data_IF_002467468052
#
_entry.id   IF_002467468052
#
_cell.length_a   1.000
_cell.length_b   1.000
_cell.length_c   1.000
_cell.angle_alpha   90.00
_cell.angle_beta   90.00
_cell.angle_gamma   90.00
#
_symmetry.space_group_name_H-M   'P 1'
#
loop_
_entity.id
_entity.type
_entity.pdbx_description
1 polymer ?
#
# COMPACT_ATOMS: atom_id res chain seq x y z
N UNK A 1 16.09 -69.04 -44.89
CA UNK A 1 17.41 -70.19 -44.49
C UNK A 1 18.66 -69.38 -44.65
N UNK A 2 19.25 -69.34 -43.36
CA UNK A 2 20.53 -69.76 -42.23
C UNK A 2 21.78 -68.83 -43.74
N UNK A 3 22.62 -67.77 -43.42
CA UNK A 3 23.38 -67.73 -42.36
C UNK A 3 24.30 -66.76 -42.53
N UNK A 4 24.23 -66.17 -41.17
CA UNK A 4 25.08 -65.82 -40.32
C UNK A 4 26.88 -65.18 -40.56
N UNK A 5 27.15 -63.93 -39.73
CA UNK A 5 28.38 -63.24 -40.08
C UNK A 5 29.58 -64.19 -39.29
N UNK A 6 30.90 -63.50 -39.04
CA UNK A 6 31.68 -63.03 -38.21
C UNK A 6 32.60 -61.77 -38.21
N UNK A 7 33.12 -61.32 -37.24
CA UNK A 7 33.90 -60.59 -37.34
C UNK A 7 35.25 -60.50 -37.27
N UNK A 8 35.89 -59.58 -37.54
CA UNK A 8 37.55 -59.58 -37.23
C UNK A 8 37.94 -57.82 -36.96
N UNK A 9 38.74 -57.83 -35.96
CA UNK A 9 39.49 -56.72 -35.43
C UNK A 9 40.73 -56.08 -35.66
N UNK A 10 40.58 -54.84 -35.47
CA UNK A 10 41.77 -54.35 -35.16
C UNK A 10 43.11 -53.74 -35.73
N UNK A 11 42.60 -52.60 -36.38
CA UNK A 11 44.15 -51.47 -36.59
C UNK A 11 43.46 -50.08 -36.19
N UNK A 12 44.82 -49.83 -35.48
CA UNK A 12 44.63 -48.35 -34.82
C UNK A 12 45.79 -47.29 -35.28
N UNK A 13 44.85 -46.29 -35.95
CA UNK A 13 45.87 -45.20 -36.36
C UNK A 13 45.38 -43.99 -36.96
N UNK A 14 44.68 -43.13 -35.83
CA UNK A 14 44.04 -41.85 -36.61
C UNK A 14 44.41 -41.26 -35.08
N UNK A 15 44.32 -40.00 -35.86
CA UNK A 15 45.01 -38.96 -35.24
C UNK A 15 44.23 -37.71 -34.48
N UNK A 16 45.08 -37.30 -33.71
CA UNK A 16 44.54 -36.59 -32.79
C UNK A 16 43.89 -34.52 -33.20
N UNK A 17 42.85 -34.47 -33.80
CA UNK A 17 42.44 -32.95 -33.88
C UNK A 17 42.41 -32.38 -32.10
N UNK A 18 43.05 -31.48 -32.16
CA UNK A 18 43.36 -30.43 -31.15
C UNK A 18 41.94 -29.17 -31.44
N UNK A 19 40.89 -29.43 -30.42
CA UNK A 19 39.72 -28.24 -29.83
C UNK A 19 40.71 -27.30 -29.27
N UNK A 20 40.56 -25.82 -29.60
CA UNK A 20 41.18 -24.70 -28.68
C UNK A 20 40.33 -24.68 -27.25
N UNK A 21 41.09 -24.29 -26.51
CA UNK A 21 40.68 -24.05 -24.92
C UNK A 21 39.48 -22.92 -25.14
N UNK A 22 38.13 -23.79 -24.42
CA UNK A 22 36.85 -22.58 -24.11
C UNK A 22 37.09 -21.87 -22.68
N UNK A 23 38.59 -21.92 -21.85
CA UNK A 23 38.68 -21.15 -20.74
C UNK A 23 39.38 -19.73 -21.18
N UNK A 24 39.85 -19.42 -22.60
CA UNK A 24 39.84 -18.15 -22.54
C UNK A 24 39.30 -17.10 -22.86
N UNK A 25 38.51 -17.24 -23.44
CA UNK A 25 36.76 -16.33 -23.03
C UNK A 25 36.30 -15.91 -21.73
N UNK A 26 36.30 -16.94 -20.79
CA UNK A 26 35.41 -16.88 -19.24
C UNK A 26 36.75 -15.66 -18.81
N UNK A 27 37.74 -15.95 -19.12
CA UNK A 27 38.54 -15.36 -18.23
C UNK A 27 38.99 -13.67 -18.68
N UNK A 28 38.62 -13.40 -20.15
CA UNK A 28 38.25 -12.69 -20.49
C UNK A 28 37.16 -11.84 -20.20
N UNK A 29 36.34 -12.24 -20.26
CA UNK A 29 34.95 -11.82 -19.31
C UNK A 29 35.24 -11.42 -18.10
N UNK A 30 35.61 -11.98 -17.12
CA UNK A 30 35.76 -11.71 -15.89
C UNK A 30 36.52 -10.32 -15.47
N UNK A 31 37.96 -10.31 -16.68
CA UNK A 31 38.28 -9.15 -16.52
C UNK A 31 37.81 -7.85 -17.00
N UNK A 32 36.89 -8.19 -18.50
CA UNK A 32 36.03 -7.04 -18.79
C UNK A 32 34.79 -6.44 -17.91
N UNK A 33 34.40 -7.57 -17.04
CA UNK A 33 34.11 -6.86 -15.88
C UNK A 33 34.33 -6.22 -14.89
N UNK A 34 35.55 -6.78 -14.32
CA UNK A 34 36.65 -6.25 -13.59
C UNK A 34 36.85 -4.91 -13.44
N UNK A 35 37.25 -4.42 -15.11
CA UNK A 35 37.67 -3.56 -15.39
C UNK A 35 36.04 -2.16 -15.68
N UNK A 36 35.31 -2.63 -15.99
CA UNK A 36 33.91 -2.10 -15.90
C UNK A 36 33.69 -1.60 -14.42
N UNK A 37 33.83 -2.40 -13.71
CA UNK A 37 33.56 -1.93 -11.91
C UNK A 37 34.30 -0.96 -11.10
N UNK A 38 35.77 -1.44 -11.82
CA UNK A 38 36.59 -0.24 -11.43
C UNK A 38 36.40 1.34 -11.79
N UNK A 39 36.18 1.39 -13.57
CA UNK A 39 35.74 2.45 -13.96
C UNK A 39 34.45 3.14 -13.47
N UNK A 40 33.15 2.18 -12.95
CA UNK A 40 32.13 3.00 -12.53
C UNK A 40 32.47 3.37 -10.81
N UNK A 41 33.26 2.71 -9.99
CA UNK A 41 33.88 3.07 -8.78
C UNK A 41 34.65 4.50 -8.84
N UNK A 42 35.56 4.57 -9.73
CA UNK A 42 36.35 5.39 -9.87
C UNK A 42 35.45 7.26 -10.39
N UNK A 43 34.63 6.44 -11.23
CA UNK A 43 33.31 7.86 -11.62
C UNK A 43 32.82 8.25 -10.37
N UNK A 44 32.19 7.50 -9.53
CA UNK A 44 31.67 7.80 -8.14
C UNK A 44 31.83 8.44 -7.42
N UNK A 45 33.71 8.19 -7.15
CA UNK A 45 34.42 8.80 -6.36
C UNK A 45 34.93 9.78 -6.85
N UNK A 46 34.97 10.56 -8.08
CA UNK A 46 35.41 11.36 -8.48
C UNK A 46 33.89 12.71 -8.76
N UNK A 47 32.76 12.05 -8.92
CA UNK A 47 31.32 12.60 -8.56
C UNK A 47 31.79 13.50 -6.87
N UNK A 48 32.37 12.55 -6.04
CA UNK A 48 32.14 13.21 -4.71
C UNK A 48 33.12 14.21 -4.62
N UNK A 49 34.07 14.17 -5.49
CA UNK A 49 35.23 15.07 -5.36
C UNK A 49 34.91 16.36 -5.88
N UNK A 50 34.24 16.39 -7.11
CA UNK A 50 33.83 17.45 -7.54
C UNK A 50 33.13 18.15 -7.22
N UNK A 51 31.43 17.62 -6.60
CA UNK A 51 30.71 18.29 -5.42
C UNK A 51 31.39 18.96 -4.33
N UNK A 52 32.85 18.43 -3.39
CA UNK A 52 33.07 18.95 -2.92
C UNK A 52 34.28 20.10 -3.05
N UNK A 53 34.88 20.00 -4.19
CA UNK A 53 35.45 21.28 -5.22
C UNK A 53 34.45 22.41 -5.41
N UNK A 54 33.00 21.85 -5.50
CA UNK A 54 32.21 22.89 -5.98
C UNK A 54 31.78 23.63 -4.79
N UNK A 55 31.93 23.04 -4.06
CA UNK A 55 31.60 23.32 -2.14
C UNK A 55 32.32 24.25 -1.88
N UNK A 56 33.82 24.27 -1.47
CA UNK A 56 35.17 24.92 -1.35
C UNK A 56 35.16 26.06 -2.01
N UNK A 57 34.77 26.15 -3.23
CA UNK A 57 34.72 27.26 -4.63
C UNK A 57 33.87 28.38 -3.91
N UNK A 58 32.42 27.80 -3.37
CA UNK A 58 31.72 28.94 -2.53
C UNK A 58 31.70 29.25 -1.83
N UNK A 59 32.48 28.26 -0.72
CA UNK A 59 32.78 29.13 0.54
C UNK A 59 34.02 29.73 0.15
N UNK A 60 35.26 29.86 -0.50
CA UNK A 60 35.95 30.78 -0.63
C UNK A 60 35.23 31.85 -1.27
N UNK A 61 34.05 32.16 -2.15
CA UNK A 61 33.60 32.95 -2.73
C UNK A 61 32.65 34.13 -1.58
N UNK A 62 32.35 33.47 -1.08
CA UNK A 62 31.70 34.19 0.72
C UNK A 62 32.74 34.98 1.15
N UNK A 63 34.05 34.31 1.56
CA UNK A 63 35.14 34.80 2.37
C UNK A 63 35.98 35.98 1.18
N UNK A 64 35.90 35.76 0.18
CA UNK A 64 36.63 37.08 -0.79
C UNK A 64 35.40 38.03 -0.73
N UNK A 65 33.84 38.07 -0.83
CA UNK A 65 32.94 38.63 -0.79
C UNK A 65 32.77 39.97 0.42
N UNK A 66 32.96 38.90 1.88
CA UNK A 66 32.94 39.74 3.16
C UNK A 66 34.25 40.78 3.22
N UNK A 67 35.53 40.39 2.35
CA UNK A 67 37.05 40.97 2.43
C UNK A 67 36.83 41.83 2.00
N UNK A 68 35.87 41.94 0.61
CA UNK A 68 35.90 43.24 -0.48
C UNK A 68 34.70 43.95 0.26
N UNK A 69 33.80 43.80 0.97
CA UNK A 69 32.59 44.05 1.86
C UNK A 69 33.65 45.19 3.05
N UNK A 70 34.41 44.49 3.56
CA UNK A 70 35.12 44.95 4.67
C UNK A 70 36.07 46.48 4.34
N UNK A 71 36.75 45.44 3.02
CA UNK A 71 37.60 46.36 2.13
C UNK A 71 36.81 48.31 1.97
N UNK A 72 35.51 47.84 1.24
CA UNK A 72 35.11 49.08 0.56
C UNK A 72 34.40 50.04 1.43
N UNK A 73 34.26 49.56 3.15
CA UNK A 73 33.97 50.41 4.01
C UNK A 73 34.76 50.59 4.53
N UNK A 74 36.27 50.53 4.32
CA UNK A 74 37.33 50.97 4.97
C UNK A 74 37.91 52.09 3.93
N UNK A 75 37.84 51.82 2.67
CA UNK A 75 37.95 53.13 2.19
C UNK A 75 37.26 53.95 1.79
N UNK A 76 35.74 54.45 2.12
CA UNK A 76 34.23 54.62 2.31
C UNK A 76 34.97 55.84 3.40
N UNK A 77 34.98 54.86 4.67
CA UNK A 77 35.31 55.84 5.44
C UNK A 77 36.76 56.58 5.38
N UNK A 78 37.86 56.13 5.17
CA UNK A 78 38.95 57.08 4.61
C UNK A 78 38.28 57.93 3.62
N UNK A 79 37.77 57.81 2.74
CA UNK A 79 37.36 58.85 1.61
C UNK A 79 36.34 59.78 2.55
N UNK A 80 35.40 59.77 3.25
CA UNK A 80 34.72 60.52 3.90
C UNK A 80 35.72 61.45 5.24
N UNK A 81 36.51 61.22 5.73
CA UNK A 81 37.59 61.57 6.47
C UNK A 81 38.67 62.41 5.74
N UNK A 82 39.04 61.99 4.60
CA UNK A 82 39.91 62.95 3.21
C UNK A 82 38.67 64.40 2.98
N UNK A 83 38.14 64.02 2.79
CA UNK A 83 37.08 65.03 2.55
C UNK A 83 36.56 65.99 3.64
N UNK A 84 36.12 65.88 4.75
CA UNK A 84 36.27 66.11 6.07
C UNK A 84 37.58 67.22 6.53
N UNK A 85 38.92 66.38 5.92
CA UNK A 85 40.01 67.45 6.25
C UNK A 85 40.09 68.47 5.48
N UNK A 86 39.78 68.28 4.16
CA UNK A 86 40.21 69.37 3.37
C UNK A 86 39.15 70.64 3.72
N UNK A 87 37.82 70.04 3.75
CA UNK A 87 36.85 71.15 4.30
C UNK A 87 37.19 71.92 5.39
N UNK A 88 37.58 70.96 6.12
CA UNK A 88 38.19 71.93 7.34
C UNK A 88 39.82 72.88 7.42
N UNK A 89 40.35 72.45 6.35
CA UNK A 89 41.60 73.30 5.88
C UNK A 89 41.29 73.80 5.40
N UNK A 90 40.23 74.36 4.69
CA UNK A 90 39.94 75.30 3.52
C UNK A 90 39.17 76.28 4.50
N UNK A 91 38.25 76.08 5.53
CA UNK A 91 37.91 76.92 6.44
C UNK A 91 39.14 77.52 7.62
N UNK A 92 40.09 77.08 7.94
CA UNK A 92 41.12 77.39 8.35
C UNK A 92 42.07 78.51 7.47
N UNK A 93 41.94 78.40 6.27
CA UNK A 93 42.58 79.41 5.55
C UNK A 93 41.51 80.12 5.32
N UNK A 94 40.89 80.28 5.61
CA UNK A 94 39.68 81.52 5.42
C UNK A 94 39.29 81.91 6.29
N UNK A 95 39.58 81.54 7.93
CA UNK A 95 40.18 82.19 9.13
C UNK A 95 40.75 83.08 8.82
N UNK A 96 42.23 82.17 8.21
CA UNK A 96 43.34 83.23 8.47
C UNK A 96 43.35 84.15 7.21
N UNK A 97 42.81 84.07 6.52
CA UNK A 97 42.52 85.66 5.30
C UNK A 97 41.57 86.89 6.06
N UNK A 98 40.83 86.18 6.62
CA UNK A 98 39.36 86.91 7.48
C UNK A 98 40.15 87.58 8.61
N UNK A 99 41.18 87.26 9.05
CA UNK A 99 41.81 87.77 10.34
C UNK A 99 42.62 88.76 10.01
N UNK A 100 43.26 89.14 8.30
CA UNK A 100 44.17 90.20 7.77
C UNK A 100 43.28 91.49 7.48
N UNK A 101 41.73 91.49 7.96
CA UNK A 101 40.96 92.29 7.30
C UNK A 101 41.31 93.66 7.55
N UNK A 102 41.59 94.93 7.48
CA UNK A 102 42.12 96.29 8.12
C UNK A 102 40.97 97.22 8.67
N UNK A 103 39.73 96.37 8.22
CA UNK A 103 38.46 97.74 8.20
C UNK A 103 37.87 96.88 9.49
N UNK A 104 37.64 97.70 10.87
CA UNK A 104 37.06 96.98 12.08
C UNK A 104 35.61 96.10 11.95
N UNK A 105 34.62 97.44 10.94
CA UNK A 105 33.15 97.25 10.84
C UNK A 105 33.38 95.82 9.91
N UNK A 106 33.37 95.65 9.02
CA UNK A 106 33.93 94.86 7.81
C UNK A 106 34.53 93.08 8.52
N UNK A 107 35.03 93.53 9.54
CA UNK A 107 35.83 92.18 10.61
C UNK A 107 33.85 91.75 11.12
N UNK A 108 33.66 93.10 11.65
CA UNK A 108 32.59 92.29 12.55
C UNK A 108 31.44 91.92 12.31
N UNK A 109 30.86 92.22 10.91
CA UNK A 109 29.88 91.24 10.09
C UNK A 109 30.09 90.39 9.48
N UNK A 110 31.06 89.61 9.43
CA UNK A 110 31.64 87.98 9.22
C UNK A 110 31.81 87.33 10.38
N UNK A 111 32.58 87.72 11.45
CA UNK A 111 33.22 87.51 12.28
C UNK A 111 32.36 86.05 13.15
N UNK A 112 31.28 86.67 13.42
CA UNK A 112 30.19 86.30 14.48
C UNK A 112 29.66 84.20 13.27
N UNK A 113 29.45 84.70 11.92
CA UNK A 113 28.90 83.58 11.16
C UNK A 113 30.31 82.82 10.96
N UNK A 114 31.65 83.13 11.24
CA UNK A 114 32.54 82.63 11.02
C UNK A 114 32.80 81.27 12.29
N UNK A 115 32.45 82.26 13.22
CA UNK A 115 32.89 81.61 14.70
C UNK A 115 31.57 80.56 14.97
N UNK A 116 30.64 80.40 14.42
CA UNK A 116 29.68 79.24 14.46
C UNK A 116 30.21 78.14 13.18
N UNK A 117 30.39 78.67 11.92
CA UNK A 117 30.92 77.77 11.16
C UNK A 117 31.98 77.06 11.76
N UNK A 118 32.97 77.24 12.78
CA UNK A 118 34.60 76.73 12.61
C UNK A 118 33.55 76.05 14.11
N UNK A 119 32.82 76.30 15.12
CA UNK A 119 32.54 75.71 16.33
C UNK A 119 31.44 74.13 15.49
N UNK A 120 30.63 74.70 14.40
CA UNK A 120 30.05 73.03 13.87
C UNK A 120 30.83 72.31 13.18
N UNK A 121 32.24 73.01 12.56
CA UNK A 121 32.84 71.61 11.76
C UNK A 121 33.37 71.13 12.82
N UNK A 122 33.88 71.55 14.51
CA UNK A 122 34.62 71.62 15.19
C UNK A 122 33.79 69.95 15.68
N UNK A 123 32.14 70.67 16.46
CA UNK A 123 31.73 69.56 16.38
C UNK A 123 30.99 68.02 15.91
N UNK A 124 31.81 67.80 14.39
CA UNK A 124 31.39 66.96 13.98
C UNK A 124 32.95 66.33 13.89
N UNK A 125 33.80 66.53 13.59
CA UNK A 125 35.06 65.27 14.23
C UNK A 125 34.92 64.26 15.60
N UNK A 126 34.09 65.00 16.46
CA UNK A 126 34.05 64.29 18.02
C UNK A 126 32.89 63.16 17.99
N UNK A 127 31.99 62.88 16.97
CA UNK A 127 31.23 62.20 16.56
C UNK A 127 31.63 60.64 16.08
N UNK A 128 32.88 60.23 16.52
CA UNK A 128 32.59 58.64 15.83
C UNK A 128 33.72 59.07 14.82
N UNK A 129 33.66 59.68 13.57
CA UNK A 129 34.56 59.73 12.67
C UNK A 129 35.40 59.32 12.46
N UNK A 130 36.48 59.05 13.53
CA UNK A 130 37.78 58.64 13.81
C UNK A 130 38.02 56.88 14.30
N UNK A 131 36.54 56.57 14.85
CA UNK A 131 36.78 55.34 14.96
C UNK A 131 36.49 54.05 13.96
N UNK A 132 37.21 53.46 14.31
CA UNK A 132 36.99 51.94 12.84
C UNK A 132 35.84 51.89 12.39
N UNK A 133 35.19 51.58 11.82
CA UNK A 133 33.19 51.06 11.23
C UNK A 133 33.29 49.56 11.13
N UNK A 134 34.51 48.94 11.34
CA UNK A 134 34.55 47.65 10.74
C UNK A 134 35.81 46.56 11.83
N UNK A 135 35.75 45.58 12.35
CA UNK A 135 36.58 45.08 13.08
C UNK A 135 37.67 43.93 11.89
N UNK A 136 38.58 43.66 12.17
CA UNK A 136 40.02 43.03 11.52
C UNK A 136 39.58 41.44 11.49
N UNK A 137 38.61 41.26 12.30
CA UNK A 137 38.30 39.58 12.59
C UNK A 137 37.33 38.55 11.58
N UNK A 138 37.78 38.10 10.99
CA UNK A 138 37.01 37.06 10.14
C UNK A 138 35.90 36.28 11.10
N UNK A 139 34.79 36.16 11.87
CA UNK A 139 33.70 35.47 12.67
C UNK A 139 33.04 34.31 11.67
N UNK A 140 34.02 33.22 10.91
CA UNK A 140 33.46 32.66 10.37
C UNK A 140 34.40 31.04 10.26
N UNK A 141 34.04 30.43 11.40
CA UNK A 141 34.27 29.08 11.77
C UNK A 141 33.80 27.97 10.34
N UNK A 142 34.48 26.89 9.76
CA UNK A 142 34.69 25.59 8.91
C UNK A 142 34.12 24.53 9.94
N UNK A 143 32.96 24.22 9.99
CA UNK A 143 33.06 22.72 10.66
C UNK A 143 32.84 21.34 9.61
N UNK A 144 33.97 20.55 9.60
CA UNK A 144 34.22 19.45 8.72
C UNK A 144 33.94 17.92 9.25
N UNK A 145 33.46 18.12 10.59
CA UNK A 145 33.28 17.37 11.65
C UNK A 145 32.20 15.94 10.75
N UNK A 146 31.11 16.46 10.33
CA UNK A 146 30.02 15.74 10.27
C UNK A 146 30.42 14.85 8.81
N UNK A 147 31.13 15.86 7.82
CA UNK A 147 31.31 15.39 6.72
C UNK A 147 32.70 14.15 6.43
N UNK A 148 33.45 14.48 7.88
CA UNK A 148 34.60 13.24 7.64
C UNK A 148 34.37 11.95 8.38
N UNK A 149 33.04 12.30 9.44
CA UNK A 149 32.31 11.15 10.19
C UNK A 149 31.63 10.06 8.83
N UNK A 150 30.98 11.01 7.70
CA UNK A 150 30.20 10.77 6.69
C UNK A 150 31.12 9.77 5.73
N UNK A 151 32.35 10.39 5.16
CA UNK A 151 33.76 9.51 4.42
C UNK A 151 33.96 8.43 5.23
N UNK A 152 33.65 8.54 6.55
CA UNK A 152 34.79 7.07 7.06
C UNK A 152 33.64 6.42 7.00
N UNK A 153 32.53 5.84 6.87
CA UNK A 153 31.11 5.56 6.81
C UNK A 153 30.97 5.02 5.52
N UNK A 154 32.07 5.54 4.29
CA UNK A 154 31.44 5.31 2.93
C UNK A 154 32.31 3.57 2.65
N UNK A 155 31.48 2.84 2.35
CA UNK A 155 32.08 1.44 2.31
C UNK A 155 31.27 0.65 1.29
N UNK A 156 31.52 -0.56 0.63
CA UNK A 156 30.83 -1.16 -0.48
C UNK A 156 29.65 -1.86 0.03
N UNK A 157 28.17 -1.10 -0.03
CA UNK A 157 26.87 -2.31 0.90
C UNK A 157 27.27 -3.09 -0.24
N UNK A 158 27.18 -4.30 0.16
CA UNK A 158 26.90 -5.50 -0.45
C UNK A 158 25.42 -5.75 -1.30
N UNK A 159 25.22 -5.07 -2.72
CA UNK A 159 24.03 -4.89 -3.34
C UNK A 159 23.21 -6.77 -2.84
N UNK A 160 23.01 -7.34 -1.82
CA UNK A 160 22.75 -8.53 -1.36
C UNK A 160 21.11 -8.44 -1.43
N UNK A 161 20.04 -8.71 -2.34
CA UNK A 161 18.92 -9.03 -1.94
C UNK A 161 18.48 -9.72 -0.27
N UNK A 162 17.35 -9.28 -0.04
CA UNK A 162 16.81 -9.57 1.39
C UNK A 162 16.98 -11.71 1.92
N UNK A 163 17.34 -11.37 2.86
CA UNK A 163 17.13 -12.76 3.28
C UNK A 163 15.93 -13.09 3.39
N UNK A 164 15.50 -14.84 3.14
CA UNK A 164 13.77 -15.36 3.26
C UNK A 164 12.96 -14.74 4.62
N UNK A 165 12.14 -14.34 4.50
CA UNK A 165 11.53 -13.98 6.08
C UNK A 165 10.98 -15.50 6.66
N UNK A 166 10.94 -15.16 7.63
CA UNK A 166 10.78 -16.16 8.61
C UNK A 166 9.36 -15.91 9.06
N UNK A 167 8.51 -16.88 8.55
CA UNK A 167 6.66 -16.89 9.04
C UNK A 167 6.38 -16.83 10.75
N UNK A 168 6.00 -16.34 11.45
CA UNK A 168 5.51 -16.30 13.13
C UNK A 168 4.07 -17.18 12.86
N UNK A 169 4.50 -18.36 13.47
CA UNK A 169 3.34 -19.59 13.25
C UNK A 169 2.36 -19.11 14.22
N UNK A 170 3.00 -18.94 15.36
CA UNK A 170 1.93 -18.67 16.46
C UNK A 170 1.26 -17.42 16.47
N UNK A 171 1.74 -16.35 15.84
CA UNK A 171 0.75 -15.07 15.16
C UNK A 171 -0.01 -15.80 14.00
N UNK A 172 0.08 -16.37 13.09
CA UNK A 172 -0.57 -16.77 12.04
C UNK A 172 -1.99 -17.58 12.63
N UNK A 173 -3.51 -16.92 12.35
CA UNK A 173 -4.62 -17.84 12.23
C UNK A 173 -5.28 -17.49 11.00
N UNK A 174 -6.48 -18.43 11.33
CA UNK A 174 -7.61 -18.46 10.21
C UNK A 174 -8.95 -18.05 11.25
N UNK A 175 -9.69 -17.18 10.52
CA UNK A 175 -10.80 -17.29 11.41
C UNK A 175 -11.76 -16.67 9.91
N UNK A 176 -13.45 -17.35 10.24
CA UNK A 176 -14.15 -18.03 9.05
C UNK A 176 -13.62 -17.76 7.75
N UNK A 177 -13.41 -16.86 6.49
CA UNK A 177 -12.97 -17.32 5.70
C UNK A 177 -11.97 -15.68 5.96
N UNK A 178 -11.08 -15.49 6.74
CA UNK A 178 -9.78 -14.74 6.54
C UNK A 178 -8.83 -15.30 6.90
N UNK A 179 -7.40 -15.09 6.76
CA UNK A 179 -6.09 -15.84 6.90
C UNK A 179 -5.49 -14.19 7.35
N UNK A 180 -5.06 -14.11 8.83
CA UNK A 180 -3.80 -13.46 9.23
C UNK A 180 -2.67 -13.87 9.15
N UNK A 181 -1.77 -13.48 8.44
CA UNK A 181 -0.45 -13.83 8.69
C UNK A 181 1.28 -13.01 8.99
N UNK A 182 1.34 -13.33 10.18
CA UNK A 182 2.70 -12.65 10.52
C UNK A 182 3.78 -13.47 10.21
N UNK A 183 4.79 -12.28 9.78
CA UNK A 183 6.46 -12.64 9.64
C UNK A 183 7.43 -11.77 10.04
N UNK A 184 8.58 -12.10 9.90
CA UNK A 184 9.91 -10.64 10.41
C UNK A 184 11.15 -11.57 9.66
N UNK A 185 11.95 -10.73 9.72
CA UNK A 185 13.35 -10.69 9.28
C UNK A 185 13.86 -11.44 9.92
N UNK A 186 14.93 -12.61 9.78
CA UNK A 186 15.95 -13.26 10.38
C UNK A 186 16.63 -12.88 11.23
N UNK A 187 16.90 -13.40 12.69
CA UNK A 187 17.58 -12.24 13.34
C UNK A 187 18.56 -11.69 13.31
N UNK A 188 19.84 -12.26 12.59
CA UNK A 188 20.95 -11.84 12.02
C UNK A 188 21.02 -11.23 11.05
N UNK A 189 20.07 -11.30 9.92
CA UNK A 189 19.67 -10.45 8.77
C UNK A 189 20.77 -9.16 9.23
N UNK A 190 21.62 -8.24 8.49
CA UNK A 190 22.01 -6.83 8.14
C UNK A 190 21.68 -6.14 7.26
N UNK A 191 20.71 -7.06 5.99
CA UNK A 191 20.39 -6.20 4.74
C UNK A 191 19.51 -5.93 5.26
N UNK A 192 18.77 -4.64 4.68
CA UNK A 192 17.88 -3.51 4.87
C UNK A 192 16.86 -4.34 3.96
N UNK A 193 15.77 -4.13 4.66
CA UNK A 193 14.41 -4.62 3.48
C UNK A 193 13.46 -3.22 3.80
N UNK A 194 13.14 -3.30 2.45
CA UNK A 194 12.12 -2.15 1.86
C UNK A 194 10.59 -2.12 1.71
N UNK A 195 10.52 -3.62 1.92
CA UNK A 195 9.50 -4.17 1.58
C UNK A 195 9.19 -5.75 1.49
N UNK A 196 7.87 -6.49 1.45
CA UNK A 196 7.37 -7.55 1.72
C UNK A 196 6.43 -7.82 0.93
N UNK A 197 6.37 -9.07 -0.11
CA UNK A 197 5.44 -9.16 -1.00
C UNK A 197 5.23 -10.29 -0.34
N UNK A 198 3.49 -10.56 -0.36
CA UNK A 198 2.85 -11.69 -0.15
C UNK A 198 1.99 -12.53 -0.42
N UNK A 199 1.81 -13.82 -1.14
CA UNK A 199 1.80 -14.70 -1.89
C UNK A 199 0.89 -15.67 -1.69
N UNK A 200 -0.69 -15.97 -1.98
CA UNK A 200 -1.50 -17.02 -1.56
C UNK A 200 -2.14 -17.71 -3.10
N UNK A 201 -2.10 -19.08 -2.68
CA UNK A 201 -2.80 -19.78 -3.96
C UNK A 201 -4.70 -19.09 -3.97
N UNK A 202 -5.25 -19.94 -4.94
CA UNK A 202 -6.58 -19.88 -4.72
C UNK A 202 -7.40 -21.00 -4.25
N UNK A 203 -6.80 -21.22 -2.90
CA UNK A 203 -7.18 -22.77 -2.15
C UNK A 203 -7.56 -24.11 -2.77
N UNK A 204 -7.55 -23.97 -4.28
CA UNK A 204 -7.35 -25.33 -4.86
C UNK A 204 -6.14 -26.02 -5.67
N UNK A 205 -5.06 -25.35 -5.38
CA UNK A 205 -3.82 -25.69 -5.56
C UNK A 205 -3.78 -24.94 -6.68
N UNK A 206 -4.29 -23.85 -7.36
CA UNK A 206 -4.18 -23.07 -8.53
C UNK A 206 -2.68 -21.86 -8.33
N UNK A 207 -2.23 -21.47 -8.97
CA UNK A 207 -1.03 -20.39 -9.02
C UNK A 207 -1.31 -19.23 -7.55
N UNK A 208 0.13 -18.97 -6.50
CA UNK A 208 0.40 -17.83 -6.15
C UNK A 208 -0.31 -16.83 -6.92
N UNK A 209 -1.21 -15.84 -5.93
CA UNK A 209 -1.03 -14.54 -6.64
C UNK A 209 -0.74 -13.63 -4.83
N UNK A 210 -0.30 -12.52 -5.47
CA UNK A 210 0.51 -11.44 -4.79
C UNK A 210 -1.17 -10.98 -4.18
N UNK A 211 -1.18 -10.89 -2.61
CA UNK A 211 -2.33 -10.05 -2.08
C UNK A 211 -1.69 -9.17 -0.95
N UNK A 212 -0.36 -8.98 -0.55
CA UNK A 212 -0.27 -8.39 -0.12
C UNK A 212 1.55 -7.65 -0.74
N UNK A 213 1.77 -6.41 -0.99
CA UNK A 213 2.60 -5.94 -1.14
C UNK A 213 3.29 -4.23 -0.30
N UNK A 214 4.38 -4.63 0.55
CA UNK A 214 4.17 -3.35 1.93
C UNK A 214 5.07 -3.60 2.73
N UNK A 215 5.10 -2.71 3.51
CA UNK A 215 6.43 -2.26 4.87
C UNK A 215 6.07 -3.36 6.18
N UNK A 216 4.63 -3.78 5.85
CA UNK A 216 3.93 -4.46 7.07
C UNK A 216 4.26 -6.25 7.15
N UNK A 217 4.53 -6.15 8.75
CA UNK A 217 5.17 -7.53 8.96
C UNK A 217 4.03 -8.43 9.38
N UNK A 218 2.64 -8.52 8.98
CA UNK A 218 1.11 -8.66 9.65
C UNK A 218 0.08 -8.29 8.27
N UNK A 219 -0.36 -9.10 8.01
CA UNK A 219 -1.06 -9.07 7.03
C UNK A 219 -2.55 -10.05 7.02
N UNK A 220 -3.72 -9.35 7.25
CA UNK A 220 -5.13 -10.07 7.13
C UNK A 220 -5.76 -10.32 5.47
N UNK A 221 -5.53 -11.33 5.20
CA UNK A 221 -6.48 -11.50 3.44
C UNK A 221 -8.06 -12.04 4.34
N UNK A 222 -8.75 -11.15 3.56
CA UNK A 222 -9.88 -11.42 3.77
C UNK A 222 -10.83 -12.16 2.82
N UNK A 223 -12.25 -12.34 2.66
CA UNK A 223 -12.74 -12.84 1.30
C UNK A 223 -12.05 -14.30 0.84
N UNK A 224 -11.92 -15.43 1.58
CA UNK A 224 -10.87 -16.86 0.56
C UNK A 224 -12.85 -17.44 1.09
N UNK A 225 -12.50 -18.73 -0.14
CA UNK A 225 -13.10 -19.73 0.02
C UNK A 225 -13.41 -20.31 1.57
N UNK A 226 -14.53 -20.90 1.94
CA UNK A 226 -14.72 -21.50 2.94
C UNK A 226 -14.19 -23.07 2.91
N UNK A 227 -14.24 -23.63 3.79
CA UNK A 227 -13.54 -25.24 3.90
C UNK A 227 -11.97 -25.34 2.86
N UNK A 228 -11.43 -24.25 2.50
CA UNK A 228 -10.18 -24.96 1.12
C UNK A 228 -9.12 -24.45 2.14
N UNK A 229 -8.00 -25.22 1.86
CA UNK A 229 -6.65 -25.12 2.00
C UNK A 229 -5.51 -24.34 0.96
N UNK A 230 -5.45 -22.80 2.06
CA UNK A 230 -4.23 -22.20 1.01
C UNK A 230 -3.07 -22.24 1.50
N UNK A 231 -1.73 -22.23 0.75
CA UNK A 231 -0.71 -21.78 0.70
C UNK A 231 -0.09 -20.56 0.54
N UNK A 232 0.20 -20.55 1.46
CA UNK A 232 0.99 -19.00 1.47
C UNK A 232 2.31 -18.78 1.78
N UNK A 233 3.16 -18.04 1.13
CA UNK A 233 4.67 -17.75 1.29
C UNK A 233 4.47 -16.13 0.90
N UNK A 234 6.08 -15.60 1.93
CA UNK A 234 6.59 -14.39 1.55
C UNK A 234 7.65 -14.34 1.41
N UNK A 235 8.09 -13.55 0.04
CA UNK A 235 9.86 -13.10 0.10
C UNK A 235 9.37 -11.54 0.14
N UNK A 236 10.87 -11.11 0.70
CA UNK A 236 11.61 -9.53 1.07
C UNK A 236 12.05 -9.02 -0.19
N UNK A 237 12.14 -7.38 -0.21
CA UNK A 237 12.86 -6.96 -1.17
C UNK A 237 13.19 -5.91 -1.35
N UNK A 238 14.45 -5.74 -1.78
CA UNK A 238 15.24 -3.79 -1.62
C UNK A 238 15.54 -3.36 -2.79
N UNK A 239 16.32 -2.40 -2.59
CA UNK A 239 16.62 -1.54 -4.38
C UNK A 239 18.08 -2.94 -4.99
N UNK A 240 18.82 -3.92 -4.14
CA UNK A 240 18.95 -5.04 -4.94
C UNK A 240 18.15 -6.15 -5.52
N UNK A 241 16.80 -6.13 -5.20
CA UNK A 241 16.17 -6.99 -6.22
C UNK A 241 15.24 -8.09 -4.94
N UNK A 242 14.24 -8.85 -5.51
CA UNK A 242 13.41 -9.80 -4.45
C UNK A 242 14.44 -10.80 -3.91
N UNK A 243 14.05 -10.90 -2.70
CA UNK A 243 14.77 -11.96 -1.96
C UNK A 243 14.40 -13.61 -2.30
N UNK A 244 14.93 -14.37 -1.48
CA UNK A 244 14.24 -16.05 -1.54
C UNK A 244 12.56 -16.04 -0.78
N UNK A 245 11.56 -16.75 -1.21
CA UNK A 245 10.63 -17.41 -0.49
C UNK A 245 11.06 -17.67 0.61
N UNK A 246 10.01 -17.34 1.49
CA UNK A 246 10.00 -18.33 3.20
C UNK A 246 9.60 -19.57 2.77
N UNK A 247 9.14 -20.76 4.17
CA UNK A 247 8.53 -21.86 4.17
C UNK A 247 7.16 -21.31 3.45
N UNK A 248 6.83 -22.38 2.42
CA UNK A 248 4.82 -22.47 2.61
C UNK A 248 4.45 -23.19 3.69
N UNK A 249 3.17 -21.91 4.41
CA UNK A 249 2.48 -22.38 4.98
C UNK A 249 0.84 -22.55 4.11
N UNK A 250 0.95 -23.54 5.31
CA UNK A 250 -0.91 -24.37 4.52
C UNK A 250 -1.82 -24.36 6.09
N UNK A 251 -2.35 -23.58 5.62
CA UNK A 251 -4.00 -22.76 6.32
C UNK A 251 -5.89 -23.43 5.70
N UNK A 252 -6.13 -23.15 6.63
CA UNK A 252 -7.71 -23.91 6.13
C UNK A 252 -8.67 -23.01 6.38
N UNK A 253 -9.37 -22.27 5.93
CA UNK A 253 -10.54 -21.47 6.84
C UNK A 253 -11.72 -22.31 6.97
N UNK A 254 -12.39 -21.99 7.84
CA UNK A 254 -13.64 -22.51 9.03
C UNK A 254 -14.51 -23.70 7.53
N UNK A 255 -14.70 -24.54 8.02
CA UNK A 255 -15.73 -25.32 7.15
C UNK A 255 -16.80 -24.79 7.14
N UNK A 256 -17.33 -24.38 8.19
CA UNK A 256 -19.02 -23.54 8.60
C UNK A 256 -18.67 -22.02 8.24
N UNK A 257 -19.46 -21.68 7.11
CA UNK A 257 -19.60 -20.65 7.10
C UNK A 257 -20.59 -19.55 8.43
N UNK A 258 -20.22 -18.72 8.56
CA UNK A 258 -20.69 -17.11 9.67
C UNK A 258 -20.83 -16.13 8.75
N UNK A 259 -22.04 -15.91 9.02
CA UNK A 259 -22.09 -14.52 8.07
C UNK A 259 -23.88 -13.88 8.61
N UNK A 260 -23.28 -12.64 8.55
CA UNK A 260 -24.94 -11.87 9.15
C UNK A 260 -25.17 -11.30 7.37
N UNK A 261 -26.29 -10.63 7.95
CA UNK A 261 -27.38 -9.63 6.57
C UNK A 261 -26.21 -8.34 6.56
N UNK A 262 -26.29 -8.11 5.25
CA UNK A 262 -25.63 -7.04 5.19
C UNK A 262 -26.15 -5.31 5.00
N UNK A 263 -26.04 -4.68 6.21
CA UNK A 263 -26.61 -3.15 6.13
C UNK A 263 -26.04 -2.38 5.04
N UNK A 264 -24.76 -2.37 4.30
CA UNK A 264 -23.99 -1.75 3.24
C UNK A 264 -24.70 -1.83 2.15
N UNK A 265 -25.27 -2.76 2.04
CA UNK A 265 -25.62 -3.30 0.42
C UNK A 265 -27.48 -2.78 0.30
N UNK A 266 -28.24 -2.61 1.68
CA UNK A 266 -29.65 -3.09 1.95
C UNK A 266 -30.39 -1.62 1.35
N UNK A 267 -31.52 -2.04 1.15
CA UNK A 267 -32.21 -0.79 1.17
C UNK A 267 -32.81 -0.19 2.17
N UNK A 268 -32.75 1.33 2.26
CA UNK A 268 -32.84 2.01 3.99
C UNK A 268 -34.56 1.78 4.26
N UNK A 269 -35.32 0.90 3.66
CA UNK A 269 -36.43 0.64 4.69
C UNK A 269 -36.18 -0.64 5.39
N UNK A 270 -35.32 -1.68 5.31
CA UNK A 270 -34.82 -2.66 5.96
C UNK A 270 -34.42 -2.24 7.30
N UNK A 271 -35.53 -2.73 8.46
CA UNK A 271 -34.71 -2.87 9.44
C UNK A 271 -33.79 -3.77 9.90
N UNK A 272 -32.44 -3.41 10.43
CA UNK A 272 -32.09 -4.69 11.46
C UNK A 272 -31.92 -4.60 12.81
N UNK A 273 -31.54 -5.72 13.29
CA UNK A 273 -31.22 -6.30 15.09
C UNK A 273 -30.36 -7.12 15.06
N UNK A 274 -30.57 -8.29 16.40
CA UNK A 274 -29.53 -8.59 16.99
C UNK A 274 -28.11 -9.23 16.05
N UNK A 275 -27.35 -8.21 16.21
CA UNK A 275 -26.33 -7.61 15.45
C UNK A 275 -26.26 -8.67 13.99
N UNK A 276 -27.62 -7.71 13.45
CA UNK A 276 -27.98 -7.83 11.73
C UNK A 276 -28.37 -9.22 11.60
N UNK A 277 -28.39 -10.27 12.57
CA UNK A 277 -28.99 -11.52 12.32
C UNK A 277 -30.47 -11.30 12.35
N UNK A 278 -31.00 -10.61 12.63
CA UNK A 278 -32.75 -10.14 12.69
C UNK A 278 -33.17 -9.22 11.53
N UNK A 279 -34.12 -9.71 10.47
CA UNK A 279 -34.42 -8.28 9.77
C UNK A 279 -35.58 -8.33 9.97
N UNK A 280 -36.49 -7.46 9.73
CA UNK A 280 -37.87 -6.66 9.12
C UNK A 280 -37.81 -5.53 8.09
N UNK A 281 -38.90 -4.85 7.69
CA UNK A 281 -39.03 -3.99 6.53
C UNK A 281 -40.37 -2.82 7.54
N UNK A 282 -40.12 -1.56 7.04
CA UNK A 282 -40.98 -0.67 6.85
C UNK A 282 -41.96 -0.34 5.61
N UNK A 283 -41.75 -0.79 4.73
CA UNK A 283 -42.54 -0.87 3.19
C UNK A 283 -43.86 -2.31 3.06
N UNK A 284 -44.27 -1.76 2.60
CA UNK A 284 -45.81 -2.84 1.96
C UNK A 284 -45.12 -3.57 1.01
N UNK A 285 -44.10 -2.67 0.14
CA UNK A 285 -43.72 -3.48 -0.82
C UNK A 285 -42.06 -3.92 -0.32
N UNK A 286 -41.87 -5.76 -1.53
CA UNK A 286 -41.03 -6.27 -1.02
C UNK A 286 -39.50 -5.50 -1.16
N UNK A 287 -38.49 -5.96 -0.20
CA UNK A 287 -37.47 -5.59 -0.03
C UNK A 287 -36.68 -6.40 0.10
N UNK A 288 -35.47 -6.57 -1.02
CA UNK A 288 -34.43 -7.91 -0.83
C UNK A 288 -32.85 -7.22 -0.05
N UNK A 289 -32.95 -7.82 0.55
CA UNK A 289 -31.50 -7.84 1.79
C UNK A 289 -30.52 -9.23 1.40
N UNK A 290 -29.28 -9.36 1.67
CA UNK A 290 -28.59 -10.14 1.28
C UNK A 290 -27.56 -10.06 2.66
N UNK A 291 -26.79 -11.59 2.60
CA UNK A 291 -25.96 -12.01 3.33
C UNK A 291 -23.93 -11.40 3.17
N UNK A 292 -23.43 -10.80 3.91
CA UNK A 292 -22.66 -10.21 4.18
C UNK A 292 -20.84 -10.72 3.27
N UNK A 293 -21.42 -12.21 3.46
CA UNK A 293 -20.39 -13.03 2.94
C UNK A 293 -21.33 -14.03 1.59
N UNK A 294 -19.89 -14.30 0.27
CA UNK A 294 -20.23 -15.03 -0.82
C UNK A 294 -20.02 -15.91 -0.83
N UNK A 295 -20.42 -16.81 -1.73
CA UNK A 295 -19.90 -18.35 -1.89
C UNK A 295 -20.29 -18.45 -3.49
N UNK A 296 -19.01 -19.40 -3.49
CA UNK A 296 -19.06 -20.26 -5.10
C UNK A 296 -18.41 -20.94 -5.28
N UNK A 297 -18.38 -22.14 -4.08
CA UNK A 297 -17.33 -23.00 -3.75
C UNK A 297 -17.93 -23.68 -2.34
N UNK A 298 -17.62 -25.25 -2.45
CA UNK A 298 -18.11 -25.96 -1.36
C UNK A 298 -19.29 -26.13 -1.11
N UNK A 299 -20.04 -26.49 0.02
CA UNK A 299 -21.71 -26.90 0.21
C UNK A 299 -21.73 -26.07 1.57
N UNK A 300 -23.04 -25.36 1.15
CA UNK A 300 -23.37 -24.24 2.40
C UNK A 300 -24.86 -24.76 2.83
N UNK A 301 -24.73 -24.70 4.38
CA UNK A 301 -26.56 -24.86 4.86
C UNK A 301 -26.23 -23.62 5.68
N UNK A 302 -27.83 -22.80 5.70
CA UNK A 302 -28.10 -22.14 6.58
C UNK A 302 -30.05 -21.91 6.55
N UNK A 303 -30.24 -21.30 8.15
CA UNK A 303 -31.23 -21.34 8.03
C UNK A 303 -32.46 -20.31 8.78
N UNK A 304 -33.26 -19.71 8.42
CA UNK A 304 -34.03 -18.45 8.64
C UNK A 304 -35.42 -18.71 9.32
N UNK A 305 -35.72 -18.66 10.54
CA UNK A 305 -36.55 -18.65 11.61
C UNK A 305 -37.57 -17.32 10.90
N UNK A 306 -38.62 -17.83 10.78
CA UNK A 306 -40.21 -16.83 10.94
C UNK A 306 -40.36 -16.13 12.63
N UNK A 307 -40.17 -15.24 12.47
CA UNK A 307 -40.23 -14.26 13.71
C UNK A 307 -41.80 -13.81 14.00
N UNK A 308 -42.22 -13.17 13.04
CA UNK A 308 -43.44 -12.44 12.30
C UNK A 308 -43.59 -12.90 11.36
N UNK A 309 -44.81 -12.96 11.33
CA UNK A 309 -46.21 -13.22 10.15
C UNK A 309 -47.37 -13.00 10.10
N UNK A 310 -48.14 -11.71 9.75
CA UNK A 310 -48.90 -11.21 9.95
C UNK A 310 -49.89 -11.02 8.60
N UNK A 311 -50.81 -11.39 8.28
CA UNK A 311 -51.81 -10.81 7.17
C UNK A 311 -51.27 -11.88 5.75
N UNK A 312 -51.00 -13.34 5.56
CA UNK A 312 -50.59 -13.93 4.97
C UNK A 312 -49.61 -13.20 3.80
N UNK A 313 -48.07 -12.90 3.81
CA UNK A 313 -47.03 -11.58 2.82
C UNK A 313 -46.50 -13.51 2.11
N UNK A 314 -45.90 -13.12 1.42
CA UNK A 314 -45.37 -14.02 0.36
C UNK A 314 -43.73 -14.08 0.22
N UNK A 315 -42.96 -13.74 1.40
CA UNK A 315 -41.77 -14.18 1.62
C UNK A 315 -41.34 -14.83 0.60
N UNK A 316 -40.05 -14.30 0.11
CA UNK A 316 -38.61 -14.79 -0.83
C UNK A 316 -37.44 -15.27 -0.31
N UNK A 317 -37.31 -17.06 -0.08
CA UNK A 317 -35.91 -16.68 0.72
C UNK A 317 -34.94 -17.38 -0.75
N UNK A 318 -33.59 -17.59 -0.74
CA UNK A 318 -32.73 -17.94 -1.38
C UNK A 318 -31.56 -17.51 -1.54
N UNK A 319 -31.15 -17.02 -2.86
CA UNK A 319 -29.32 -16.75 -3.30
C UNK A 319 -29.82 -15.77 -4.74
N UNK A 320 -28.70 -14.68 -4.53
CA UNK A 320 -28.51 -13.99 -5.04
C UNK A 320 -27.08 -13.24 -6.00
N UNK A 321 -26.95 -12.82 -6.83
CA UNK A 321 -25.44 -11.94 -7.38
C UNK A 321 -25.87 -10.35 -6.70
N UNK A 322 -24.44 -10.03 -6.06
CA UNK A 322 -24.43 -8.80 -5.68
C UNK A 322 -25.12 -7.63 -6.60
N UNK A 323 -25.34 -7.80 -7.89
CA UNK A 323 -26.19 -7.01 -8.63
C UNK A 323 -27.79 -6.92 -8.96
N UNK A 324 -28.12 -7.90 -7.87
CA UNK A 324 -29.92 -7.91 -7.99
C UNK A 324 -30.20 -6.68 -7.72
N UNK A 325 -31.67 -6.91 -7.85
CA UNK A 325 -32.52 -5.94 -8.27
C UNK A 325 -33.30 -5.23 -6.08
N UNK A 326 -33.13 -4.30 -5.55
CA UNK A 326 -33.41 -4.49 -3.89
C UNK A 326 -34.74 -4.16 -3.99
N UNK A 327 -35.66 -3.02 -4.64
CA UNK A 327 -37.00 -2.78 -4.65
C UNK A 327 -37.82 -3.94 -4.87
N UNK A 328 -37.47 -4.97 -5.17
CA UNK A 328 -38.59 -6.16 -5.97
C UNK A 328 -38.54 -7.16 -5.48
N UNK A 329 -39.66 -8.62 -5.18
CA UNK A 329 -39.30 -9.71 -4.65
C UNK A 329 -37.87 -10.40 -5.14
N UNK A 330 -37.47 -11.29 -4.75
CA UNK A 330 -36.39 -11.88 -4.72
C UNK A 330 -36.85 -13.08 -5.96
N UNK A 331 -36.30 -13.10 -7.11
CA UNK A 331 -36.59 -13.82 -8.20
C UNK A 331 -37.02 -13.51 -9.53
N UNK A 332 -37.45 -12.43 -9.06
CA UNK A 332 -38.19 -11.14 -10.27
C UNK A 332 -37.42 -10.83 -11.47
N UNK A 333 -35.72 -10.88 -11.28
CA UNK A 333 -34.98 -10.56 -11.83
C UNK A 333 -34.36 -12.02 -12.26
N UNK A 334 -33.37 -11.66 -13.46
CA UNK A 334 -32.56 -12.88 -13.40
C UNK A 334 -31.57 -13.41 -12.94
N UNK A 335 -30.85 -12.15 -11.64
CA UNK A 335 -29.73 -12.64 -10.95
C UNK A 335 -30.44 -12.75 -9.49
N UNK A 336 -31.44 -13.53 -9.18
CA UNK A 336 -31.66 -14.32 -8.38
C UNK A 336 -32.55 -15.63 -8.21
N UNK A 337 -32.09 -16.85 -7.31
CA UNK A 337 -33.01 -18.11 -7.24
C UNK A 337 -33.76 -18.21 -6.11
N UNK A 338 -34.62 -18.23 -5.86
CA UNK A 338 -35.65 -17.99 -4.73
C UNK A 338 -36.46 -19.03 -4.64
N UNK A 339 -37.64 -19.39 -3.61
CA UNK A 339 -38.53 -19.91 -3.38
C UNK A 339 -39.79 -18.92 -2.75
N UNK A 340 -40.46 -18.31 -3.16
CA UNK A 340 -41.34 -17.94 -2.27
C UNK A 340 -42.27 -18.49 -2.06
N UNK A 341 -42.88 -18.43 -0.92
CA UNK A 341 -43.82 -19.17 0.21
C UNK A 341 -45.19 -18.48 1.28
N UNK A 342 -45.75 -18.83 0.29
CA UNK A 342 -47.46 -18.55 1.43
C UNK A 342 -47.70 -18.80 2.73
N UNK A 343 -49.20 -19.20 3.41
CA UNK A 343 -49.40 -19.80 4.51
C UNK A 343 -49.76 -21.14 4.02
N UNK A 344 -49.75 -21.72 2.81
CA UNK A 344 -50.04 -22.76 2.36
C UNK A 344 -48.88 -23.31 1.66
N UNK A 345 -48.38 -22.40 0.65
CA UNK A 345 -47.76 -23.57 -0.65
C UNK A 345 -46.14 -22.72 -0.50
N UNK A 346 -45.32 -23.19 -1.65
CA UNK A 346 -44.08 -22.80 -2.08
C UNK A 346 -44.20 -23.00 -3.06
N UNK A 347 -43.72 -22.13 -4.23
CA UNK A 347 -42.86 -22.68 -5.27
C UNK A 347 -41.33 -21.72 -5.86
N UNK A 348 -41.00 -21.89 -6.82
CA UNK A 348 -39.55 -21.80 -7.24
C UNK A 348 -39.97 -20.52 -8.17
N UNK A 349 -39.12 -19.44 -7.80
CA UNK A 349 -39.04 -17.75 -8.53
C UNK A 349 -37.24 -18.04 -9.16
N UNK A 350 -37.46 -17.61 -10.64
CA UNK A 350 -36.41 -16.91 -11.29
C UNK A 350 -36.69 -16.63 -12.38
N UNK A 351 -35.96 -15.30 -12.78
CA UNK A 351 -36.78 -14.50 -13.90
C UNK A 351 -38.35 -14.13 -13.92
N UNK A 352 -38.51 -13.90 -12.99
CA UNK A 352 -40.54 -13.91 -13.03
C UNK A 352 -41.39 -15.27 -13.45
N UNK A 353 -40.16 -16.41 -13.45
CA UNK A 353 -41.10 -17.56 -14.00
C UNK A 353 -41.11 -18.64 -12.78
N UNK A 354 -41.80 -19.05 -12.19
CA UNK A 354 -42.71 -19.90 -11.04
C UNK A 354 -42.70 -21.62 -11.95
N UNK A 355 -42.17 -22.05 -11.13
CA UNK A 355 -42.53 -23.40 -11.43
C UNK A 355 -42.14 -24.32 -10.27
N UNK A 356 -43.17 -25.71 -9.79
CA UNK A 356 -42.63 -26.58 -8.51
C UNK A 356 -43.56 -26.46 -7.43
N UNK A 357 -44.93 -25.85 -8.09
CA UNK A 357 -45.74 -25.72 -6.56
C UNK A 357 -45.83 -26.95 -5.96
N UNK A 358 -45.70 -26.97 -3.98
CA UNK A 358 -45.23 -28.38 -3.22
C UNK A 358 -46.49 -27.19 -2.60
N UNK A 359 -46.93 -28.38 -1.73
CA UNK A 359 -48.35 -28.17 -0.57
C UNK A 359 -47.11 -28.00 1.00
N UNK A 360 -47.40 -27.67 1.72
CA UNK A 360 -46.36 -27.11 2.77
C UNK A 360 -46.48 -25.41 2.71
N UNK A 361 -46.58 -24.75 3.55
CA UNK A 361 -46.25 -23.04 3.74
C UNK A 361 -45.77 -23.05 5.05
N UNK A 362 -45.68 -21.21 5.13
CA UNK A 362 -45.05 -21.05 6.45
C UNK A 362 -45.60 -20.41 7.51
N UNK A 363 -45.60 -20.12 8.97
CA UNK A 363 -46.29 -19.98 10.15
C UNK A 363 -45.50 -19.28 10.41
N UNK A 364 -45.38 -18.49 11.92
CA UNK A 364 -44.43 -18.03 12.70
C UNK A 364 -44.15 -19.51 13.33
N UNK A 365 -42.62 -18.98 13.39
CA UNK A 365 -42.01 -20.31 14.34
C UNK A 365 -41.53 -21.08 13.19
N UNK A 366 -42.37 -21.07 11.96
CA UNK A 366 -40.97 -22.03 10.84
C UNK A 366 -39.82 -21.78 10.92
N UNK A 367 -39.58 -22.88 10.12
CA UNK A 367 -38.11 -22.99 9.49
C UNK A 367 -37.51 -22.97 8.70
N UNK A 368 -36.91 -22.23 7.69
CA UNK A 368 -36.91 -22.11 5.80
C UNK A 368 -35.37 -22.61 5.73
N UNK A 369 -34.63 -23.81 5.38
CA UNK A 369 -33.36 -24.28 5.48
C UNK A 369 -33.20 -23.81 4.08
N UNK A 370 -31.71 -23.45 3.79
CA UNK A 370 -31.18 -23.25 2.45
C UNK A 370 -29.85 -24.01 2.42
N UNK A 371 -29.43 -24.94 1.25
CA UNK A 371 -29.04 -26.34 1.01
C UNK A 371 -28.38 -25.58 -0.69
N UNK A 372 -26.85 -25.21 -0.45
CA UNK A 372 -26.30 -24.75 -1.70
C UNK A 372 -24.77 -25.93 -2.04
N UNK A 373 -24.88 -26.32 -3.10
CA UNK A 373 -23.79 -27.44 -3.39
C UNK A 373 -23.56 -26.88 -4.59
N UNK A 374 -22.29 -26.39 -4.52
CA UNK A 374 -21.28 -26.03 -5.81
C UNK A 374 -20.71 -26.89 -6.48
N UNK A 375 -20.16 -28.49 -5.71
CA UNK A 375 -19.88 -29.34 -6.46
C UNK A 375 -20.78 -30.09 -7.47
N UNK A 376 -22.31 -30.20 -7.04
CA UNK A 376 -23.36 -30.18 -8.06
C UNK A 376 -24.39 -29.19 -8.62
N UNK A 377 -23.57 -28.34 -8.32
CA UNK A 377 -23.96 -26.97 -8.96
C UNK A 377 -25.91 -26.82 -8.49
N UNK A 378 -26.35 -27.42 -7.12
CA UNK A 378 -27.79 -27.27 -6.85
C UNK A 378 -28.22 -26.05 -5.68
N UNK A 379 -29.52 -26.26 -5.22
CA UNK A 379 -29.82 -25.84 -4.54
C UNK A 379 -31.22 -26.28 -4.55
N UNK A 380 -31.10 -26.91 -3.01
CA UNK A 380 -32.58 -27.00 -2.54
C UNK A 380 -33.01 -26.36 -1.33
N UNK A 381 -34.25 -26.28 -1.16
CA UNK A 381 -34.92 -25.77 -0.39
C UNK A 381 -35.88 -26.65 1.10
N UNK A 382 -35.58 -26.38 2.44
CA UNK A 382 -36.22 -27.25 3.20
C UNK A 382 -37.48 -25.96 4.05
N UNK A 383 -38.78 -26.46 4.56
CA UNK A 383 -39.09 -25.89 5.68
C UNK A 383 -39.58 -26.73 7.00
N UNK A 384 -39.07 -26.85 7.70
CA UNK A 384 -38.98 -27.27 9.10
C UNK A 384 -38.60 -28.63 8.82
N UNK A 385 -37.67 -28.92 8.31
CA UNK A 385 -36.69 -29.68 7.87
C UNK A 385 -37.13 -30.79 7.21
N UNK A 386 -38.31 -30.80 5.82
CA UNK A 386 -38.94 -31.26 4.85
C UNK A 386 -38.61 -30.60 3.91
N UNK A 387 -37.92 -31.21 2.62
CA UNK A 387 -37.54 -30.74 1.28
C UNK A 387 -38.41 -30.45 0.70
N UNK A 388 -38.69 -29.06 -0.08
CA UNK A 388 -39.58 -28.62 -0.53
C UNK A 388 -39.66 -28.79 -2.16
N UNK A 389 -40.26 -29.67 -2.67
CA UNK A 389 -40.69 -30.15 -4.09
C UNK A 389 -38.94 -31.01 -4.61
N UNK A 390 -38.57 -31.11 -5.29
CA UNK A 390 -37.63 -31.43 -6.13
C UNK A 390 -36.16 -30.59 -5.46
N UNK A 391 -34.97 -31.27 -6.47
CA UNK A 391 -34.03 -30.15 -6.44
C UNK A 391 -34.59 -28.80 -7.35
N UNK A 392 -34.11 -27.72 -6.18
CA UNK A 392 -34.67 -26.04 -7.11
C UNK A 392 -34.48 -25.79 -8.68
N UNK A 393 -33.07 -26.47 -8.08
CA UNK A 393 -32.40 -25.25 -9.62
C UNK A 393 -31.17 -25.98 -9.15
N UNK A 394 -30.66 -26.24 -10.66
CA UNK A 394 -29.27 -26.96 -11.59
C UNK A 394 -28.47 -26.02 -12.54
N UNK A 395 -27.41 -26.76 -12.45
CA UNK A 395 -26.49 -25.41 -12.96
C UNK A 395 -26.08 -24.34 -12.78
N UNK A 396 -26.11 -23.71 -11.92
CA UNK A 396 -25.14 -22.73 -10.60
C UNK A 396 -23.74 -22.28 -10.84
N UNK A 397 -23.56 -21.51 -11.71
CA UNK A 397 -21.72 -21.05 -12.02
C UNK A 397 -22.25 -19.61 -11.44
N UNK A 398 -21.16 -19.51 -10.25
CA UNK A 398 -20.84 -18.23 -10.38
C UNK A 398 -20.61 -17.72 -8.42
N UNK A 399 -20.96 -16.81 -8.12
CA UNK A 399 -20.49 -16.43 -7.10
C UNK A 399 -21.84 -15.47 -6.22
N UNK A 400 -22.51 -15.96 -5.35
CA UNK A 400 -23.79 -15.97 -4.65
C UNK A 400 -24.07 -15.74 -3.48
N UNK A 401 -24.74 -14.58 -3.30
CA UNK A 401 -25.36 -14.48 -1.53
C UNK A 401 -26.15 -14.97 -1.20
N UNK A 402 -26.53 -15.49 -0.11
CA UNK A 402 -27.79 -15.63 0.70
C UNK A 402 -28.28 -14.72 0.94
N UNK A 403 -30.04 -14.71 0.57
CA UNK A 403 -30.90 -13.63 0.05
C UNK A 403 -32.11 -13.53 0.48
N UNK A 404 -32.93 -12.93 1.21
CA UNK A 404 -34.51 -12.93 1.39
C UNK A 404 -34.85 -12.07 0.48
N UNK A 405 -36.15 -11.79 0.34
CA UNK A 405 -37.20 -10.79 -0.07
C UNK A 405 -38.38 -10.36 1.45
N UNK A 406 -38.34 -9.71 1.73
CA UNK A 406 -39.76 -9.61 2.76
C UNK A 406 -40.16 -7.69 2.74
N UNK A 407 -41.24 -7.76 2.74
CA UNK A 407 -41.89 -6.76 3.42
C UNK A 407 -42.69 -6.43 5.24
N UNK A 408 -42.92 -5.26 5.56
CA UNK A 408 -43.11 -4.96 6.82
C UNK A 408 -43.87 -6.05 7.70
N UNK A 409 -44.93 -7.16 6.98
CA UNK A 409 -45.35 -7.71 7.81
C UNK A 409 -45.14 -8.70 8.26
N UNK A 410 -43.61 -9.50 7.82
CA UNK A 410 -42.60 -10.02 8.11
C UNK A 410 -41.41 -9.73 8.76
N UNK A 411 -40.92 -10.52 9.54
CA UNK A 411 -39.38 -10.31 10.50
C UNK A 411 -39.00 -11.70 10.89
N UNK A 412 -37.86 -11.86 10.12
CA UNK A 412 -37.13 -13.47 10.05
C UNK A 412 -35.69 -12.96 10.89
N UNK A 413 -34.86 -14.23 11.52
CA UNK A 413 -34.06 -14.35 12.12
C UNK A 413 -33.10 -15.20 11.46
N UNK A 414 -31.86 -15.38 11.18
CA UNK A 414 -30.88 -16.03 10.44
C UNK A 414 -30.02 -16.78 11.23
N UNK A 415 -30.00 -17.70 10.91
CA UNK A 415 -29.26 -19.01 11.57
C UNK A 415 -27.60 -18.89 10.56
N UNK A 416 -26.85 -19.29 10.99
CA UNK A 416 -25.79 -19.03 10.48
C UNK A 416 -24.39 -20.58 11.34
N UNK A 417 -23.54 -20.88 10.78
CA UNK A 417 -22.62 -21.34 11.46
C UNK A 417 -22.95 -23.06 11.71
N UNK A 418 -24.15 -23.12 11.13
CA UNK A 418 -24.70 -24.91 10.51
C UNK A 418 -23.90 -25.81 10.04
N UNK A 419 -23.86 -26.95 10.21
CA UNK A 419 -23.25 -27.91 9.66
C UNK A 419 -24.55 -28.87 8.60
N UNK A 420 -23.47 -28.99 7.13
CA UNK A 420 -24.06 -29.47 6.45
C UNK A 420 -25.67 -30.79 7.22
N UNK A 421 -27.17 -30.81 6.55
CA UNK A 421 -27.75 -31.65 7.34
C UNK A 421 -27.68 -33.14 7.02
N UNK A 422 -27.81 -33.84 8.22
CA UNK A 422 -27.46 -35.43 8.37
C UNK A 422 -28.18 -36.18 6.68
N UNK A 423 -29.31 -35.66 6.35
CA UNK A 423 -30.27 -36.52 4.87
C UNK A 423 -29.59 -36.20 3.60
N UNK A 424 -28.56 -35.19 3.83
CA UNK A 424 -27.62 -34.96 2.75
C UNK A 424 -26.41 -35.48 2.28
N UNK A 425 -25.52 -36.04 1.74
CA UNK A 425 -24.64 -36.16 1.38
C UNK A 425 -23.86 -35.52 -0.15
N UNK A 426 -22.68 -34.79 0.41
CA UNK A 426 -22.05 -33.63 -0.40
C UNK A 426 -21.86 -34.51 -1.93
N UNK A 427 -22.08 -33.75 -2.70
CA UNK A 427 -21.18 -34.30 -3.83
C UNK A 427 -19.40 -34.59 -3.39
N UNK A 428 -19.11 -35.53 -4.51
CA UNK A 428 -17.59 -35.24 -4.80
C UNK A 428 -17.40 -34.21 -5.49
N UNK A 429 -16.26 -33.39 -4.82
CA UNK A 429 -15.95 -32.38 -6.01
C UNK A 429 -15.19 -32.63 -7.37
N UNK A 430 -15.35 -32.65 -8.53
CA UNK A 430 -14.59 -33.25 -9.79
C UNK A 430 -13.68 -32.72 -9.51
N UNK A 431 -12.36 -33.86 -9.26
CA UNK A 431 -11.36 -33.61 -9.18
C UNK A 431 -10.67 -33.25 -10.83
N UNK A 432 -11.23 -32.49 -11.62
CA UNK A 432 -11.09 -32.05 -12.58
C UNK A 432 -11.70 -31.46 -13.70
N UNK A 433 -12.27 -30.43 -12.64
CA UNK A 433 -12.72 -28.81 -13.22
C UNK A 433 -11.78 -27.83 -13.47
N UNK A 434 -11.28 -28.12 -14.53
CA UNK A 434 -10.76 -27.30 -15.66
C UNK A 434 -11.55 -26.36 -15.72
N UNK A 435 -11.09 -24.83 -14.89
CA UNK A 435 -11.50 -23.64 -15.29
C UNK A 435 -10.47 -23.03 -16.47
N UNK A 436 -10.69 -22.65 -17.62
CA UNK A 436 -9.91 -21.89 -18.43
C UNK A 436 -10.25 -20.29 -18.21
#
# INVERSE_FOLDING_TARGET
>A
MNQSSPRGAGGAGGAGWFCPPTSLMDDATEEENGVEFEACLVAQCDALIDALNRRKAQLLSRVNKEHEHKLKVVRDQISHCTVKLRQTTGLMEYCLEVIKENDPSGFLQISDALIRRVHMTESQWGKGTLTPRMNSDFDLTLDSGPLLQTIHQLDFVQLKVPAAPMLQLEECCTQNNSATLSWKQPPLSTITVDGYILELDDGNGGPFREVYVGTETICTVDGLHFNSKYKARVKAFNASGVGQYSKTLIMQTSEIAWFTFDPASAHPDIIFSNDNLTVSCNSYDDRVVMGNSAFSRGVHYWEMTIDRYDNHPDPAFGIARGDVLKDVMLGKDDKAWAMYVDNNRSWFMHNNSHTNRTDGGISKGATIGMLLDFSRRILIFLINDEQQGPVAFEGLEGVYYPAISLNRNVQVTLHTGLPIPDFYTPGDADPNGSVC
#
